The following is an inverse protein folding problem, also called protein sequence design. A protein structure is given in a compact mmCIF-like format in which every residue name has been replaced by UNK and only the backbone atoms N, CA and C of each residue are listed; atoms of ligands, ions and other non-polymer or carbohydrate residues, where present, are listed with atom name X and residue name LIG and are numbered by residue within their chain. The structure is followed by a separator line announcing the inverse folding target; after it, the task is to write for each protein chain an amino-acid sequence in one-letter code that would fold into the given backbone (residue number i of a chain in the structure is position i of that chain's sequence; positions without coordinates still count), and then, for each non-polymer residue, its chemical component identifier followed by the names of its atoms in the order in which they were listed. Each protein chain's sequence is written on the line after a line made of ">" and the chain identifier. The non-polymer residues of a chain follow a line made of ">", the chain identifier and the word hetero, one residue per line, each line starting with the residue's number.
data_IF_618667769992
#
_entry.id   IF_618667769992
#
_cell.length_a   1.000
_cell.length_b   1.000
_cell.length_c   1.000
_cell.angle_alpha   90.00
_cell.angle_beta   90.00
_cell.angle_gamma   90.00
#
_symmetry.space_group_name_H-M   'P 1'
#
loop_
_entity.id
_entity.type
_entity.pdbx_description
1 polymer ?
#
# COMPACT_ATOMS: atom_id res chain seq x y z
N UNK A 1 5.66 48.84 -6.12
CA UNK A 1 5.49 47.89 -5.29
C UNK A 1 4.55 46.76 -5.80
N UNK A 2 5.68 45.85 -6.45
CA UNK A 2 4.45 44.81 -6.92
C UNK A 2 4.44 43.64 -5.68
N UNK A 3 3.44 42.99 -5.18
CA UNK A 3 3.36 42.23 -3.94
C UNK A 3 3.30 40.98 -4.79
N UNK A 4 4.37 40.21 -4.15
CA UNK A 4 4.45 38.92 -5.22
C UNK A 4 3.67 37.97 -3.99
N UNK A 5 2.47 37.01 -4.92
CA UNK A 5 2.37 36.04 -4.58
C UNK A 5 3.04 35.11 -3.45
N UNK A 6 2.70 34.90 -2.39
CA UNK A 6 3.00 33.99 -1.65
C UNK A 6 2.54 32.81 -2.12
N UNK A 7 3.50 32.00 -2.21
CA UNK A 7 3.38 30.54 -2.54
C UNK A 7 2.32 30.05 -1.41
N UNK A 8 1.05 29.84 -1.64
CA UNK A 8 0.30 28.97 -0.68
C UNK A 8 1.03 27.83 -0.34
N UNK A 9 1.27 27.90 1.35
CA UNK A 9 2.06 26.30 1.82
C UNK A 9 0.42 25.81 1.59
N UNK A 10 0.31 24.97 1.19
CA UNK A 10 -0.17 23.18 1.12
C UNK A 10 -0.78 23.26 2.31
N UNK A 11 -2.02 23.76 3.34
CA UNK A 11 -2.60 23.14 4.58
C UNK A 11 -1.84 21.90 4.65
N UNK A 12 -1.29 22.03 5.98
CA UNK A 12 -1.18 20.15 5.99
C UNK A 12 -2.35 19.05 6.03
N UNK A 13 -1.80 17.76 5.12
CA UNK A 13 -2.91 17.49 5.30
C UNK A 13 -3.77 16.34 6.26
N UNK A 14 -3.91 17.23 7.48
CA UNK A 14 -3.97 16.68 8.95
C UNK A 14 -5.28 17.19 9.28
N UNK A 15 -6.54 17.34 8.20
CA UNK A 15 -7.94 18.02 8.57
C UNK A 15 -8.59 16.75 7.84
N UNK A 16 -10.02 16.50 7.78
CA UNK A 16 -10.83 16.14 6.99
C UNK A 16 -10.90 16.89 5.89
N UNK A 17 -11.45 16.55 5.18
CA UNK A 17 -11.50 17.71 3.80
C UNK A 17 -11.95 18.96 4.09
N UNK A 18 -11.48 20.46 3.65
CA UNK A 18 -12.39 21.43 4.44
C UNK A 18 -13.72 21.39 4.22
N UNK A 19 -14.46 20.61 3.82
CA UNK A 19 -15.71 19.82 3.43
C UNK A 19 -16.29 18.83 4.38
N UNK A 20 -15.42 18.05 5.63
CA UNK A 20 -15.78 17.35 5.96
C UNK A 20 -15.96 15.77 5.57
N UNK A 21 -15.53 15.61 4.73
CA UNK A 21 -15.09 13.88 3.29
C UNK A 21 -13.95 13.49 3.97
N UNK A 22 -14.99 12.06 3.94
CA UNK A 22 -13.59 11.09 4.19
C UNK A 22 -12.30 11.05 3.04
N UNK A 23 -11.49 10.75 3.75
CA UNK A 23 -9.98 10.99 3.29
C UNK A 23 -9.63 9.43 2.74
N UNK A 24 -9.08 8.87 1.55
CA UNK A 24 -8.66 8.01 1.87
C UNK A 24 -7.15 7.72 2.19
N UNK A 25 -6.50 6.88 2.47
CA UNK A 25 -5.48 6.65 3.26
C UNK A 25 -5.20 7.08 5.01
N UNK A 26 -6.52 7.21 5.38
CA UNK A 26 -6.80 7.59 7.32
C UNK A 26 -8.02 7.41 7.35
N UNK A 27 -9.16 7.64 6.57
CA UNK A 27 -10.74 6.89 7.42
C UNK A 27 -10.75 5.57 6.03
N UNK A 28 -11.20 4.69 6.86
CA UNK A 28 -11.62 3.75 6.34
C UNK A 28 -13.08 3.28 6.40
N UNK A 29 -13.46 2.64 4.96
CA UNK A 29 -15.14 2.58 5.13
C UNK A 29 -15.30 1.28 4.91
N UNK A 30 -16.33 0.96 4.81
CA UNK A 30 -16.68 -0.80 5.31
C UNK A 30 -16.06 -1.30 4.10
N UNK A 31 -16.17 -1.13 2.83
CA UNK A 31 -15.92 -2.49 1.82
C UNK A 31 -14.32 -2.17 2.09
N UNK A 32 -13.63 -1.38 2.37
CA UNK A 32 -12.40 -1.61 2.74
C UNK A 32 -11.73 -2.31 4.02
N UNK A 33 -12.79 -2.49 4.92
CA UNK A 33 -12.91 -2.99 6.52
C UNK A 33 -13.26 -4.65 5.95
N UNK A 34 -13.79 -4.37 5.18
CA UNK A 34 -14.17 -6.61 4.08
C UNK A 34 -13.10 -6.87 3.44
N UNK A 35 -12.37 -6.19 3.03
CA UNK A 35 -11.69 -6.59 2.30
C UNK A 35 -10.21 -6.67 2.64
N UNK A 36 -9.77 -6.05 4.25
CA UNK A 36 -8.85 -6.36 4.51
C UNK A 36 -9.15 -7.74 5.64
N UNK A 37 -9.84 -7.60 6.04
CA UNK A 37 -10.91 -8.43 7.16
C UNK A 37 -10.68 -10.02 6.39
N UNK A 38 -11.22 -10.20 5.41
CA UNK A 38 -11.23 -11.27 4.15
C UNK A 38 -9.74 -11.67 3.95
N UNK A 39 -8.44 -10.95 3.73
CA UNK A 39 -7.30 -10.98 3.63
C UNK A 39 -6.48 -11.27 4.72
N UNK A 40 -7.01 -10.85 5.83
CA UNK A 40 -6.28 -11.45 6.80
C UNK A 40 -6.79 -13.06 7.63
N UNK A 41 -8.19 -13.21 7.28
CA UNK A 41 -8.79 -14.46 7.62
C UNK A 41 -8.32 -15.65 6.79
N UNK A 42 -7.96 -15.26 5.65
CA UNK A 42 -7.11 -16.27 4.78
C UNK A 42 -5.66 -16.02 4.66
N UNK A 43 -5.17 -15.24 5.05
CA UNK A 43 -3.70 -15.60 5.31
C UNK A 43 -3.41 -16.03 6.48
N UNK A 44 -4.58 -15.86 7.99
CA UNK A 44 -4.46 -16.68 9.12
C UNK A 44 -4.36 -18.29 8.88
N UNK A 45 -5.54 -18.42 8.32
CA UNK A 45 -6.09 -19.67 7.66
C UNK A 45 -4.74 -20.66 6.98
N UNK A 46 -4.12 -19.94 6.05
CA UNK A 46 -3.30 -20.49 5.41
C UNK A 46 -1.92 -20.35 6.58
N UNK A 47 -1.61 -19.95 7.32
CA UNK A 47 -0.62 -19.96 8.60
C UNK A 47 -1.08 -20.81 9.23
N UNK A 48 -1.86 -21.33 9.37
CA UNK A 48 -2.52 -22.34 10.53
C UNK A 48 -2.08 -23.73 9.53
N UNK A 49 -2.79 -23.54 8.74
CA UNK A 49 -2.64 -24.99 7.83
C UNK A 49 -0.84 -25.30 7.76
N UNK A 50 -0.15 -23.90 7.41
CA UNK A 50 1.22 -24.40 6.77
C UNK A 50 1.95 -24.76 8.54
N UNK A 51 1.46 -24.07 9.46
CA UNK A 51 2.18 -23.81 10.44
C UNK A 51 2.10 -25.15 11.69
N UNK A 52 1.20 -25.93 11.38
CA UNK A 52 0.79 -27.25 12.30
C UNK A 52 1.97 -27.94 11.91
N UNK A 53 2.97 -27.63 11.53
CA UNK A 53 3.89 -28.76 10.93
C UNK A 53 5.62 -28.41 11.90
N UNK A 54 5.49 -27.29 12.53
CA UNK A 54 6.47 -26.50 12.93
C UNK A 54 7.22 -27.31 14.60
N UNK A 55 8.55 -26.92 14.40
CA UNK A 55 9.20 -27.31 15.82
C UNK A 55 9.12 -25.79 16.77
N UNK A 56 9.06 -26.14 17.64
CA UNK A 56 8.87 -25.26 18.67
C UNK A 56 10.29 -23.73 19.33
N UNK A 57 11.12 -24.73 18.44
CA UNK A 57 12.33 -23.73 18.33
C UNK A 57 12.18 -22.56 17.30
N UNK A 58 11.67 -23.28 16.42
CA UNK A 58 11.74 -22.31 15.15
C UNK A 58 9.99 -21.44 15.52
N UNK A 59 9.39 -21.67 16.04
CA UNK A 59 8.21 -21.24 16.13
C UNK A 59 8.75 -19.67 17.33
N UNK A 60 9.67 -20.16 18.33
CA UNK A 60 9.60 -19.15 19.25
C UNK A 60 10.88 -18.33 18.58
N UNK A 61 11.71 -18.36 17.65
CA UNK A 61 12.46 -17.59 16.71
C UNK A 61 11.77 -16.69 15.88
N UNK A 62 10.41 -17.43 15.38
CA UNK A 62 9.32 -16.40 14.28
C UNK A 62 9.01 -15.33 15.50
N UNK A 63 8.62 -15.65 16.21
CA UNK A 63 8.02 -14.82 17.25
C UNK A 63 8.46 -13.66 18.29
N UNK A 64 9.88 -13.51 18.18
CA UNK A 64 10.97 -13.03 18.54
C UNK A 64 11.21 -12.48 17.01
N UNK A 65 11.45 -12.55 16.17
CA UNK A 65 11.54 -11.71 14.88
C UNK A 65 10.27 -11.09 14.09
N UNK A 66 9.10 -11.64 14.95
CA UNK A 66 8.28 -10.33 15.15
C UNK A 66 8.24 -9.64 15.72
N UNK A 67 8.50 -9.62 17.13
CA UNK A 67 8.89 -8.80 18.21
C UNK A 67 9.79 -7.15 17.97
N UNK A 68 10.99 -7.95 16.98
CA UNK A 68 12.04 -7.22 16.98
C UNK A 68 11.64 -6.24 16.09
N UNK A 69 10.45 -6.81 14.20
CA UNK A 69 10.02 -5.98 13.35
C UNK A 69 9.22 -4.93 13.90
N UNK A 70 8.35 -5.58 14.99
CA UNK A 70 7.15 -4.17 15.35
C UNK A 70 7.93 -3.22 16.15
N UNK A 71 9.48 -3.62 17.12
CA UNK A 71 9.92 -2.70 17.30
C UNK A 71 10.35 -1.96 16.24
N UNK A 72 11.18 -2.43 15.10
CA UNK A 72 12.31 -1.98 14.10
C UNK A 72 11.05 -0.48 13.41
N UNK A 73 9.65 -1.12 13.18
CA UNK A 73 9.01 -0.15 12.77
C UNK A 73 8.22 0.67 13.65
N UNK A 74 7.87 0.82 14.58
CA UNK A 74 7.46 1.78 15.52
C UNK A 74 8.64 2.66 15.29
N UNK A 75 9.88 2.65 16.32
CA UNK A 75 10.84 3.23 15.86
C UNK A 75 11.26 4.21 14.58
N UNK A 76 11.04 3.72 13.55
CA UNK A 76 11.29 4.37 12.49
C UNK A 76 10.06 5.32 12.33
N UNK A 77 8.72 4.71 12.58
CA UNK A 77 7.62 5.23 12.93
C UNK A 77 7.92 6.92 13.34
N UNK A 78 8.28 6.50 14.65
CA UNK A 78 8.54 7.40 15.75
C UNK A 78 9.48 8.76 15.13
N UNK A 79 10.39 8.41 14.58
CA UNK A 79 11.57 9.20 13.82
C UNK A 79 11.19 9.91 12.43
N UNK A 80 10.89 9.06 11.75
CA UNK A 80 10.02 9.68 10.54
C UNK A 80 8.62 10.63 10.28
N UNK A 81 7.85 10.14 11.31
CA UNK A 81 6.47 11.09 11.50
C UNK A 81 7.03 12.88 12.04
N UNK A 82 8.10 12.29 12.89
CA UNK A 82 8.21 14.04 13.35
C UNK A 82 9.27 14.82 12.15
N UNK A 83 9.73 14.62 11.16
CA UNK A 83 10.64 14.65 10.25
C UNK A 83 10.23 14.70 8.83
N UNK A 84 9.66 13.85 8.33
CA UNK A 84 10.01 13.58 7.26
C UNK A 84 8.23 13.52 6.79
N UNK A 85 7.27 12.53 7.48
CA UNK A 85 5.91 11.99 6.74
C UNK A 85 5.24 13.44 6.58
N UNK A 86 5.32 14.52 7.23
CA UNK A 86 4.36 15.40 6.40
C UNK A 86 4.34 15.87 5.41
N UNK A 87 5.79 16.04 4.81
CA UNK A 87 5.96 16.95 3.80
C UNK A 87 6.69 15.96 2.60
N UNK A 88 6.17 14.63 2.88
CA UNK A 88 6.25 13.85 1.27
C UNK A 88 4.92 13.60 0.98
N UNK A 89 4.70 12.64 -0.68
CA UNK A 89 3.09 12.07 -0.95
C UNK A 89 3.60 11.12 0.05
N UNK A 90 2.11 10.62 0.24
CA UNK A 90 1.83 9.49 0.93
C UNK A 90 1.86 8.01 0.14
N UNK A 91 2.31 7.69 -0.71
CA UNK A 91 3.16 7.12 -1.64
C UNK A 91 4.79 6.72 -1.05
N UNK A 92 5.09 8.12 -1.19
CA UNK A 92 7.41 8.14 -0.84
C UNK A 92 6.61 7.87 0.85
N UNK A 93 5.84 8.25 1.54
CA UNK A 93 5.98 7.63 2.71
C UNK A 93 5.80 6.27 2.87
N UNK A 94 4.79 5.64 2.18
CA UNK A 94 4.22 3.83 1.86
C UNK A 94 5.36 3.43 1.84
N UNK A 95 6.31 3.70 0.80
CA UNK A 95 7.24 3.45 0.18
C UNK A 95 8.88 2.79 1.08
N UNK A 96 8.99 3.94 1.83
CA UNK A 96 10.28 4.16 3.24
C UNK A 96 9.56 2.93 4.12
N UNK A 97 8.61 3.15 4.26
CA UNK A 97 7.79 1.56 5.02
C UNK A 97 7.71 0.53 4.42
N UNK A 98 7.77 -0.19 3.30
CA UNK A 98 7.46 -1.00 2.63
C UNK A 98 8.83 -1.42 2.16
N UNK A 99 9.99 -0.30 2.00
CA UNK A 99 11.25 -0.88 2.33
C UNK A 99 11.87 -2.36 2.68
N UNK A 100 11.57 -2.84 3.98
CA UNK A 100 11.91 -3.86 4.17
C UNK A 100 11.12 -4.86 4.00
N UNK A 101 10.32 -5.15 3.03
CA UNK A 101 9.79 -6.49 2.64
C UNK A 101 10.55 -7.07 1.61
N UNK A 102 11.54 -6.03 0.57
CA UNK A 102 12.50 -6.17 0.13
C UNK A 102 13.73 -7.63 0.25
N UNK A 103 13.67 -7.75 1.72
CA UNK A 103 14.01 -8.64 2.60
C UNK A 103 13.80 -10.28 2.09
N UNK A 104 12.25 -10.56 1.53
CA UNK A 104 12.13 -11.76 1.25
C UNK A 104 12.29 -11.85 -0.57
N UNK A 105 12.20 -10.68 -1.59
CA UNK A 105 13.01 -11.59 -2.93
C UNK A 105 14.15 -11.72 -3.11
N UNK A 106 15.47 -10.61 -2.04
CA UNK A 106 16.65 -10.74 -1.70
C UNK A 106 17.21 -12.00 -1.32
N UNK A 107 16.55 -12.74 -0.21
CA UNK A 107 16.75 -13.96 0.33
C UNK A 107 17.40 -13.60 1.36
N UNK A 108 17.54 -12.41 2.05
CA UNK A 108 18.11 -11.57 3.09
C UNK A 108 17.35 -12.27 4.38
N UNK A 109 18.99 -12.97 4.95
CA UNK A 109 18.21 -12.96 6.95
C UNK A 109 17.39 -14.21 6.27
N UNK A 110 17.44 -15.46 8.20
CA UNK A 110 16.64 -16.34 8.05
C UNK A 110 15.29 -16.60 8.21
N UNK A 111 14.80 -17.78 7.53
CA UNK A 111 13.47 -17.32 6.97
C UNK A 111 12.27 -17.50 8.46
N UNK A 112 13.00 -17.61 9.89
CA UNK A 112 12.18 -16.83 10.64
C UNK A 112 11.83 -15.57 10.90
N UNK A 113 12.55 -14.48 10.05
CA UNK A 113 12.69 -13.27 10.21
C UNK A 113 11.89 -12.90 8.85
N UNK A 114 11.36 -13.18 7.46
CA UNK A 114 10.02 -13.40 6.71
C UNK A 114 9.28 -13.83 7.18
N UNK A 115 8.88 -15.15 8.02
CA UNK A 115 7.77 -15.05 8.64
C UNK A 115 7.54 -14.25 9.82
N UNK A 116 8.14 -13.78 10.44
CA UNK A 116 8.09 -12.61 11.44
C UNK A 116 7.40 -11.50 10.83
N UNK A 117 8.63 -11.03 9.77
CA UNK A 117 8.07 -9.81 8.79
C UNK A 117 6.46 -10.39 8.53
N UNK A 118 6.19 -11.53 8.24
CA UNK A 118 4.46 -11.69 7.90
C UNK A 118 3.48 -11.75 8.46
N UNK A 119 3.69 -12.13 9.97
CA UNK A 119 2.83 -11.96 11.22
C UNK A 119 3.13 -10.61 11.75
N UNK A 120 3.74 -9.84 11.49
CA UNK A 120 3.29 -8.74 11.68
C UNK A 120 2.76 -7.62 10.38
N UNK A 121 2.85 -7.56 9.15
CA UNK A 121 1.98 -7.41 8.18
C UNK A 121 0.67 -7.85 8.38
N UNK A 122 0.46 -9.25 8.71
CA UNK A 122 -0.88 -9.86 8.96
C UNK A 122 -1.37 -8.92 10.50
N UNK A 123 -1.02 -8.92 11.03
CA UNK A 123 -1.50 -7.95 12.29
C UNK A 123 -1.28 -6.29 11.99
N UNK A 124 -1.28 -5.96 11.07
CA UNK A 124 -1.76 -4.60 10.84
C UNK A 124 -3.04 -4.83 9.51
N UNK A 125 -3.32 -6.15 8.93
CA UNK A 125 -4.17 -6.55 8.49
C UNK A 125 -6.11 -6.62 9.37
N UNK A 126 -5.13 -6.76 10.49
CA UNK A 126 -6.68 -6.80 11.56
C UNK A 126 -6.39 -5.69 12.07
N UNK A 127 -5.53 -4.83 12.31
CA UNK A 127 -5.63 -3.88 13.19
C UNK A 127 -6.55 -2.60 12.06
N UNK A 128 -6.00 -2.05 11.39
CA UNK A 128 -5.99 -1.00 10.58
C UNK A 128 -8.21 -1.41 10.56
N UNK A 129 -9.00 -2.55 9.62
CA UNK A 129 -10.06 -2.51 10.33
C UNK A 129 -10.58 -2.50 11.40
N UNK A 130 -9.84 -2.28 12.92
CA UNK A 130 -10.58 -2.45 14.08
C UNK A 130 -10.05 -1.45 14.96
N UNK A 131 -8.87 -0.47 14.26
CA UNK A 131 -8.99 1.25 14.30
C UNK A 131 -9.58 2.11 13.60
N UNK A 132 -10.17 1.79 12.50
CA UNK A 132 -10.86 2.64 11.30
C UNK A 132 -9.72 3.02 10.78
N UNK A 133 -8.18 2.93 10.56
CA UNK A 133 -7.37 3.27 10.03
C UNK A 133 -6.83 2.66 8.53
N UNK A 134 -7.35 3.71 7.32
CA UNK A 134 -6.85 3.54 6.04
C UNK A 134 -5.33 3.29 5.50
N UNK A 135 -4.57 3.69 6.70
CA UNK A 135 -3.01 3.95 6.50
C UNK A 135 -2.45 2.49 5.99
N UNK A 136 -1.09 2.10 5.60
CA UNK A 136 -0.48 1.28 4.85
C UNK A 136 -0.38 0.27 6.63
N UNK A 137 -0.60 -0.78 5.92
CA UNK A 137 -0.60 -2.30 7.03
C UNK A 137 0.20 -2.05 7.81
N UNK A 138 1.51 -2.05 7.23
CA UNK A 138 2.62 -2.03 8.18
C UNK A 138 3.34 -0.52 9.09
N UNK A 139 2.29 0.26 9.06
CA UNK A 139 1.76 1.18 10.38
C UNK A 139 0.80 1.32 10.98
N UNK A 140 -0.21 0.52 10.62
CA UNK A 140 -0.77 0.19 11.86
C UNK A 140 -0.65 0.13 13.33
N UNK A 141 0.36 -0.80 13.55
CA UNK A 141 1.05 -0.72 15.19
C UNK A 141 1.51 0.22 15.42
N UNK A 142 2.46 0.77 14.76
CA UNK A 142 2.89 2.13 15.13
C UNK A 142 2.37 2.92 15.58
N UNK A 143 1.23 3.43 14.63
CA UNK A 143 0.00 4.56 14.65
C UNK A 143 -1.14 4.58 16.17
N UNK A 144 -1.06 2.78 16.40
CA UNK A 144 -1.89 2.83 17.94
C UNK A 144 -0.70 2.89 18.79
N UNK A 145 0.36 2.66 18.64
CA UNK A 145 1.46 2.44 19.84
C UNK A 145 1.50 3.65 20.09
N UNK A 146 1.96 4.67 19.11
CA UNK A 146 2.51 5.76 19.42
C UNK A 146 1.54 7.20 20.36
N UNK A 147 0.36 6.74 19.81
CA UNK A 147 -1.02 7.38 20.39
C UNK A 147 -0.92 8.57 19.53
N UNK A 148 -0.12 9.24 18.32
CA UNK A 148 0.19 10.01 17.65
C UNK A 148 -0.95 10.26 16.71
N UNK A 149 -0.93 11.52 15.87
CA UNK A 149 -1.13 11.82 14.60
C UNK A 149 -1.00 10.33 13.72
N UNK A 150 -2.22 9.84 12.64
CA UNK A 150 -2.69 8.75 11.79
C UNK A 150 -1.92 9.73 10.73
N UNK A 151 -0.98 9.11 9.97
CA UNK A 151 -0.30 10.02 8.90
C UNK A 151 -0.95 9.24 7.70
N UNK A 152 -1.16 9.63 6.89
CA UNK A 152 -1.88 9.75 5.38
C UNK A 152 -0.77 8.60 4.70
N UNK A 153 -0.66 7.51 4.57
CA UNK A 153 0.18 6.34 3.80
C UNK A 153 -0.97 5.53 3.08
N UNK A 154 -0.70 5.39 1.90
CA UNK A 154 -1.44 4.96 1.12
C UNK A 154 -0.89 3.37 0.83
N UNK A 155 -2.01 2.17 0.84
CA UNK A 155 -1.96 0.82 0.19
C UNK A 155 -2.09 0.50 -0.37
N UNK A 156 -1.71 -0.66 -1.42
CA UNK A 156 -2.71 -0.89 -2.29
C UNK A 156 -4.58 -1.54 -1.77
N UNK A 157 -4.34 -2.26 -0.90
CA UNK A 157 -5.77 -2.19 -0.40
C UNK A 157 -6.44 -0.97 -0.25
N UNK A 158 -6.56 0.47 -0.20
CA UNK A 158 -6.95 1.68 -0.72
C UNK A 158 -7.71 1.42 -1.32
N UNK A 159 -7.63 0.92 -2.75
CA UNK A 159 -8.19 0.64 -3.77
C UNK A 159 -9.81 0.51 -3.40
N UNK A 160 -9.89 -0.39 -2.72
CA UNK A 160 -11.44 -0.59 -2.23
C UNK A 160 -11.86 0.45 -1.26
N UNK A 161 -11.05 1.23 -0.57
CA UNK A 161 -11.56 2.45 0.49
C UNK A 161 -12.25 3.78 -1.22
N UNK A 162 -11.04 3.62 -1.81
CA UNK A 162 -11.60 4.93 -3.06
C UNK A 162 -12.83 4.20 -3.66
N UNK A 163 -13.06 3.05 -3.89
CA UNK A 163 -14.29 2.41 -4.29
C UNK A 163 -15.54 3.03 -3.96
N UNK A 164 -15.67 2.75 -2.05
CA UNK A 164 -16.61 2.90 -1.72
C UNK A 164 -16.70 4.43 -1.37
N UNK A 165 -15.63 5.17 -1.50
CA UNK A 165 -15.83 6.65 -1.40
C UNK A 165 -16.16 7.45 -2.41
N UNK A 166 -16.24 7.00 -3.87
CA UNK A 166 -16.10 7.92 -4.52
C UNK A 166 -18.01 6.99 -5.69
N UNK A 167 -18.15 5.92 -4.91
CA UNK A 167 -19.46 5.20 -4.46
C UNK A 167 -20.20 6.16 -4.34
N UNK A 168 -20.16 6.65 -2.97
CA UNK A 168 -20.85 7.71 -2.15
C UNK A 168 -20.87 9.06 -2.93
N UNK A 169 -19.82 9.63 -2.77
CA UNK A 169 -19.58 10.97 -3.11
C UNK A 169 -19.49 11.67 -4.92
N UNK A 170 -19.72 10.36 -5.42
CA UNK A 170 -19.57 11.44 -6.49
C UNK A 170 -20.74 11.13 -7.84
N UNK A 171 -21.47 12.15 -8.34
CA UNK A 171 -22.15 12.28 -9.70
C UNK A 171 -21.38 11.98 -10.71
N UNK A 172 -21.74 10.70 -11.28
CA UNK A 172 -20.84 9.70 -12.52
C UNK A 172 -19.57 9.18 -11.96
N UNK A 173 -20.01 8.74 -10.43
CA UNK A 173 -19.04 7.75 -9.53
C UNK A 173 -18.82 5.87 -10.37
N UNK A 174 -20.20 5.94 -10.92
CA UNK A 174 -20.40 4.53 -11.74
C UNK A 174 -19.14 3.39 -12.56
N UNK A 175 -18.10 4.76 -13.48
CA UNK A 175 -17.09 4.13 -13.76
C UNK A 175 -15.83 4.07 -13.48
N UNK A 176 -15.66 5.11 -11.68
CA UNK A 176 -14.85 4.60 -11.12
C UNK A 176 -14.95 3.63 -10.35
N UNK A 177 -16.49 2.88 -9.65
CA UNK A 177 -16.75 2.27 -8.82
C UNK A 177 -16.10 0.96 -9.53
N UNK A 178 -16.57 0.82 -11.03
CA UNK A 178 -16.66 0.06 -11.83
C UNK A 178 -15.06 -0.66 -12.06
N UNK A 179 -14.08 0.67 -12.36
CA UNK A 179 -12.54 0.76 -12.33
C UNK A 179 -12.25 0.22 -11.01
N UNK A 180 -12.39 0.27 -9.87
CA UNK A 180 -12.11 0.18 -8.58
C UNK A 180 -12.57 -0.91 -8.62
N UNK A 181 -13.39 -1.82 -8.38
CA UNK A 181 -14.43 -3.10 -8.17
C UNK A 181 -13.52 -3.82 -8.80
N UNK A 182 -13.50 -3.78 -9.88
CA UNK A 182 -12.69 -4.24 -11.13
C UNK A 182 -10.87 -4.69 -10.94
N UNK A 183 -10.44 -3.31 -10.80
CA UNK A 183 -9.20 -3.33 -9.81
C UNK A 183 -9.09 -4.58 -8.20
N UNK A 184 -10.06 -4.06 -7.56
CA UNK A 184 -10.16 -4.70 -6.43
C UNK A 184 -10.48 -6.69 -6.48
N UNK A 185 -11.11 -6.85 -7.40
CA UNK A 185 -11.56 -8.09 -7.62
C UNK A 185 -10.03 -8.85 -8.38
N UNK A 186 -9.57 -8.15 -9.51
CA UNK A 186 -8.23 -8.64 -9.99
C UNK A 186 -7.27 -8.90 -8.69
N UNK A 187 -7.18 -8.01 -7.85
CA UNK A 187 -6.12 -8.26 -6.65
C UNK A 187 -6.90 -8.91 -5.81
N UNK A 188 -7.95 -9.80 -5.76
CA UNK A 188 -8.22 -10.54 -4.82
C UNK A 188 -8.07 -11.97 -5.07
N UNK A 189 -8.21 -12.13 -6.62
CA UNK A 189 -8.00 -13.41 -7.76
C UNK A 189 -6.41 -13.22 -7.39
N UNK A 190 -5.59 -12.48 -7.24
CA UNK A 190 -4.26 -12.80 -7.31
C UNK A 190 -3.30 -12.69 -6.27
N UNK A 191 -3.85 -12.05 -5.15
CA UNK A 191 -3.13 -12.44 -3.54
C UNK A 191 -4.49 -13.30 -2.79
N UNK A 192 -5.20 -13.17 -2.85
CA UNK A 192 -6.11 -13.70 -2.07
C UNK A 192 -6.58 -15.40 -2.22
N UNK A 193 -7.25 -15.06 -3.79
CA UNK A 193 -7.86 -16.73 -4.55
C UNK A 193 -6.47 -18.07 -4.66
N UNK A 194 -5.39 -17.38 -5.13
CA UNK A 194 -3.82 -18.75 -5.29
C UNK A 194 -3.57 -18.71 -3.40
N UNK A 195 -3.22 -17.93 -2.03
CA UNK A 195 -3.51 -18.35 -1.14
C UNK A 195 -4.37 -18.97 -0.24
N UNK A 196 -6.25 -19.17 -1.11
CA UNK A 196 -6.67 -20.15 -0.25
C UNK A 196 -6.59 -21.32 -1.36
N UNK A 197 -6.35 -21.23 -2.68
CA UNK A 197 -5.90 -22.91 -3.45
C UNK A 197 -4.33 -22.98 -2.46
N UNK A 198 -4.11 -23.06 -1.89
CA UNK A 198 -2.84 -23.89 -1.55
C UNK A 198 -3.59 -24.50 -0.21
N UNK A 199 -4.22 -24.24 0.67
CA UNK A 199 -4.49 -24.78 1.63
C UNK A 199 -5.32 -26.00 1.35
N UNK A 200 -5.32 -26.93 2.62
CA UNK A 200 -6.08 -28.03 2.38
C UNK A 200 -7.44 -28.07 3.10
N UNK A 201 -8.03 -28.53 2.18
CA UNK A 201 -8.65 -29.07 1.34
C UNK A 201 -9.22 -28.95 -0.01
N UNK A 202 -8.58 -27.09 -0.58
CA UNK A 202 -9.30 -26.59 -1.50
C UNK A 202 -8.11 -27.25 -2.49
N UNK A 203 -6.85 -27.24 -2.21
CA UNK A 203 -5.87 -27.42 -3.05
C UNK A 203 -5.93 -29.04 -3.96
N UNK A 204 -6.81 -29.63 -3.48
CA UNK A 204 -7.01 -31.21 -3.77
C UNK A 204 -8.44 -31.12 -4.73
N UNK A 205 -9.14 -30.13 -4.31
CA UNK A 205 -10.15 -29.99 -5.25
C UNK A 205 -9.79 -29.06 -6.37
N UNK A 206 -8.74 -28.24 -6.53
CA UNK A 206 -8.09 -27.14 -7.44
C UNK A 206 -6.99 -27.42 -8.33
N UNK A 207 -6.14 -28.94 -8.05
CA UNK A 207 -4.62 -28.97 -8.13
C UNK A 207 -4.49 -28.69 -9.63
N UNK A 208 -3.56 -27.52 -10.10
CA UNK A 208 -3.07 -27.18 -11.35
C UNK A 208 -3.90 -26.25 -11.82
N UNK A 209 -4.65 -25.15 -10.99
CA UNK A 209 -5.25 -24.54 -11.66
C UNK A 209 -4.04 -23.45 -11.28
N UNK A 210 -3.72 -22.60 -12.60
CA UNK A 210 -2.87 -21.09 -12.48
C UNK A 210 -4.28 -20.30 -13.39
N UNK A 211 -4.18 -18.72 -12.49
CA UNK A 211 -4.89 -17.92 -12.88
C UNK A 211 -4.62 -17.33 -14.41
N UNK A 212 -5.55 -17.22 -15.62
CA UNK A 212 -4.55 -17.33 -16.99
C UNK A 212 -4.11 -15.93 -16.90
N UNK A 213 -3.06 -15.76 -17.35
CA UNK A 213 -1.88 -14.62 -17.72
C UNK A 213 -2.58 -13.35 -18.69
N UNK A 214 -4.28 -13.98 -19.18
CA UNK A 214 -5.08 -12.79 -19.95
C UNK A 214 -5.84 -12.23 -19.01
N UNK A 215 -5.79 -12.73 -17.57
CA UNK A 215 -6.52 -11.67 -16.64
C UNK A 215 -6.56 -10.71 -16.14
N UNK A 216 -4.81 -10.49 -16.57
CA UNK A 216 -4.93 -8.88 -16.13
C UNK A 216 -4.81 -7.91 -17.47
N UNK A 217 -5.86 -8.40 -18.64
CA UNK A 217 -6.20 -7.53 -19.82
C UNK A 217 -7.26 -6.96 -18.86
N UNK A 218 -8.34 -7.50 -18.20
CA UNK A 218 -9.35 -7.05 -17.28
C UNK A 218 -8.93 -5.50 -16.71
N UNK A 219 -7.33 -5.02 -16.07
CA UNK A 219 -6.74 -4.12 -16.47
C UNK A 219 -6.79 -2.77 -17.28
N UNK A 220 -6.99 -3.49 -18.48
CA UNK A 220 -7.35 -2.38 -19.71
C UNK A 220 -8.48 -1.36 -19.21
N UNK A 221 -9.31 -1.76 -18.19
CA UNK A 221 -10.81 -1.28 -17.92
C UNK A 221 -10.56 0.27 -17.25
N UNK A 222 -9.51 -0.28 -15.84
CA UNK A 222 -9.41 1.20 -15.01
C UNK A 222 -8.31 1.69 -15.93
N UNK A 223 -6.88 1.03 -16.55
CA UNK A 223 -6.04 2.03 -17.44
C UNK A 223 -6.69 3.12 -18.39
N UNK A 224 -7.99 2.58 -19.46
CA UNK A 224 -8.86 3.66 -19.93
C UNK A 224 -9.59 4.57 -19.17
N UNK A 225 -10.21 3.91 -17.97
CA UNK A 225 -10.66 5.44 -16.95
C UNK A 225 -9.90 6.06 -16.88
N UNK A 226 -8.09 5.90 -16.01
CA UNK A 226 -7.17 6.47 -15.84
C UNK A 226 -6.64 7.85 -17.10
N UNK A 227 -6.66 7.17 -18.37
CA UNK A 227 -6.39 7.78 -19.35
C UNK A 227 -7.50 8.64 -19.57
N UNK A 228 -8.85 8.64 -19.92
CA UNK A 228 -9.70 9.28 -20.15
C UNK A 228 -9.67 10.72 -19.09
N UNK A 229 -9.44 9.99 -17.61
CA UNK A 229 -9.32 11.63 -16.80
C UNK A 229 -8.23 12.66 -16.80
N UNK A 230 -7.21 12.03 -17.40
CA UNK A 230 -5.95 12.63 -17.96
C UNK A 230 -6.51 13.36 -19.24
N UNK A 231 -7.08 13.12 -19.88
CA UNK A 231 -7.57 13.55 -20.90
C UNK A 231 -8.37 14.88 -20.61
N UNK A 232 -9.21 14.65 -19.69
CA UNK A 232 -9.97 15.74 -19.41
C UNK A 232 -10.00 16.69 -18.11
N UNK A 233 -8.91 16.05 -17.78
CA UNK A 233 -7.59 17.62 -16.61
C UNK A 233 -7.12 18.45 -17.64
N UNK A 234 -7.07 19.49 -16.80
CA UNK A 234 -6.43 20.58 -16.83
C UNK A 234 -5.06 20.27 -17.42
N UNK A 235 -4.37 21.10 -17.76
CA UNK A 235 -2.62 21.18 -17.79
C UNK A 235 -2.15 21.61 -16.61
N UNK A 236 -1.17 19.65 -16.39
CA UNK A 236 -0.95 20.28 -14.55
C UNK A 236 -0.28 19.05 -14.65
N UNK A 237 0.08 18.75 -12.93
CA UNK A 237 0.20 17.51 -12.09
C UNK A 237 -0.42 16.75 -12.15
N UNK A 238 -1.99 16.90 -11.84
CA UNK A 238 -2.90 15.77 -11.55
C UNK A 238 -3.35 15.13 -13.27
N UNK A 239 -3.11 15.73 -14.17
CA UNK A 239 -3.33 15.04 -15.76
C UNK A 239 -2.24 14.18 -16.02
N UNK A 240 -0.62 14.77 -15.40
CA UNK A 240 0.31 13.97 -15.29
C UNK A 240 0.29 12.44 -14.79
N UNK A 241 -0.05 12.41 -13.33
CA UNK A 241 -0.07 11.59 -12.83
C UNK A 241 -1.25 10.67 -13.14
N UNK A 242 -2.21 11.22 -13.52
CA UNK A 242 -3.40 9.93 -14.18
C UNK A 242 -2.69 9.69 -15.28
N UNK A 243 -2.14 10.19 -16.16
CA UNK A 243 -2.03 9.96 -17.34
C UNK A 243 -0.36 8.60 -17.05
N UNK A 244 0.11 8.85 -16.18
CA UNK A 244 1.13 8.19 -15.76
C UNK A 244 1.10 6.61 -15.35
N UNK A 245 -0.22 6.55 -14.48
CA UNK A 245 -0.96 5.37 -13.54
C UNK A 245 -1.78 4.80 -14.59
N UNK A 246 -2.45 5.79 -15.65
CA UNK A 246 -2.73 4.46 -16.79
C UNK A 246 -1.60 3.59 -17.81
N UNK A 247 -0.65 4.80 -17.90
CA UNK A 247 0.24 3.92 -18.45
C UNK A 247 1.18 2.60 -17.92
N UNK A 248 1.47 2.63 -16.61
CA UNK A 248 1.77 2.00 -15.74
C UNK A 248 1.41 0.94 -16.08
N UNK A 249 -0.58 1.15 -15.83
CA UNK A 249 -0.93 0.02 -15.63
C UNK A 249 -1.01 -1.28 -17.09
N UNK A 250 -1.32 -0.16 -18.12
CA UNK A 250 -1.11 -1.18 -19.69
C UNK A 250 0.70 -1.52 -19.96
N UNK A 251 1.50 -1.03 -19.32
CA UNK A 251 2.97 -1.34 -19.32
C UNK A 251 3.11 -2.85 -18.26
N UNK A 252 2.30 -2.70 -17.17
CA UNK A 252 2.33 -3.96 -16.29
C UNK A 252 1.78 -5.47 -16.67
N UNK A 253 0.13 -5.10 -17.64
CA UNK A 253 0.03 -6.31 -18.39
C UNK A 253 0.51 -7.52 -18.77
N UNK A 254 1.40 -7.44 -19.29
CA UNK A 254 2.49 -8.81 -19.75
C UNK A 254 3.22 -9.24 -18.24
N UNK A 255 2.97 -8.70 -17.09
CA UNK A 255 3.50 -9.24 -15.85
C UNK A 255 2.54 -10.58 -15.61
N UNK A 256 1.20 -10.36 -16.19
CA UNK A 256 -0.37 -11.23 -16.00
C UNK A 256 -0.18 -11.58 -14.85
N UNK A 257 -0.18 -12.45 -14.08
CA UNK A 257 -0.36 -12.31 -12.28
C UNK A 257 0.75 -11.82 -11.43
N UNK A 258 1.63 -11.35 -11.92
CA UNK A 258 2.88 -10.63 -11.24
C UNK A 258 2.33 -9.26 -11.70
N UNK A 259 1.27 -8.50 -11.42
CA UNK A 259 0.86 -6.95 -11.80
C UNK A 259 0.97 -6.53 -10.26
N UNK A 260 0.73 -7.20 -9.47
CA UNK A 260 0.74 -6.46 -7.95
C UNK A 260 2.08 -6.20 -7.59
N UNK A 261 2.71 -7.19 -7.24
CA UNK A 261 4.39 -7.27 -7.38
C UNK A 261 5.22 -6.24 -8.01
N UNK A 262 4.74 -6.34 -9.29
CA UNK A 262 5.86 -5.37 -10.09
C UNK A 262 4.95 -3.95 -9.76
N UNK A 263 3.79 -4.02 -9.15
CA UNK A 263 3.13 -2.41 -8.88
C UNK A 263 4.08 -2.17 -7.10
N UNK A 264 4.10 -3.27 -6.32
CA UNK A 264 4.68 -3.10 -5.46
C UNK A 264 6.49 -2.64 -5.39
N UNK A 265 7.28 -3.74 -6.64
CA UNK A 265 8.23 -2.89 -6.71
C UNK A 265 8.67 -1.69 -7.43
N UNK A 266 7.31 -0.92 -8.11
CA UNK A 266 7.30 0.04 -8.56
C UNK A 266 7.19 1.43 -7.11
N UNK A 267 6.49 0.89 -6.50
CA UNK A 267 6.25 1.77 -5.27
C UNK A 267 7.70 2.21 -4.80
N UNK A 268 8.40 1.12 -4.15
CA UNK A 268 9.23 0.70 -3.05
C UNK A 268 10.65 1.40 -3.92
N UNK A 269 10.58 1.13 -5.57
CA UNK A 269 11.75 1.98 -6.56
C UNK A 269 11.26 3.33 -6.25
N UNK A 270 10.27 4.23 -6.91
CA UNK A 270 9.61 5.25 -6.34
C UNK A 270 10.26 6.13 -4.90
N UNK A 271 10.08 5.28 -4.24
CA UNK A 271 10.06 5.60 -2.99
C UNK A 271 12.03 6.20 -2.96
N UNK A 272 12.42 4.95 -3.04
CA UNK A 272 13.93 5.08 -3.31
C UNK A 272 14.51 6.50 -3.74
N UNK A 273 14.22 6.22 -5.35
CA UNK A 273 14.90 7.50 -5.69
C UNK A 273 14.39 8.86 -5.28
N UNK A 274 12.96 8.89 -4.73
CA UNK A 274 12.77 10.10 -4.38
C UNK A 274 13.48 10.49 -3.03
N UNK A 275 13.95 9.38 -2.25
CA UNK A 275 14.80 9.49 -1.03
C UNK A 275 15.90 9.77 -1.27
N UNK A 276 16.98 9.27 -2.14
CA UNK A 276 18.44 9.39 -2.50
C UNK A 276 18.21 11.02 -3.27
N UNK A 277 16.74 11.33 -4.25
CA UNK A 277 17.36 12.75 -4.43
C UNK A 277 16.96 13.67 -3.68
N UNK A 278 16.02 13.62 -2.78
CA UNK A 278 16.17 14.80 -1.29
C UNK A 278 16.99 14.85 -0.86
N UNK A 279 17.91 13.05 -0.27
CA UNK A 279 18.44 13.25 0.24
C UNK A 279 20.12 14.03 0.11
N UNK A 280 20.19 13.66 -1.21
CA UNK A 280 21.73 14.37 -2.00
C UNK A 280 21.08 16.28 -2.40
N UNK A 281 20.30 16.37 -2.23
CA UNK A 281 19.42 17.58 -2.76
C UNK A 281 20.05 18.54 -1.33
N UNK A 282 19.63 17.69 0.03
CA UNK A 282 19.62 18.38 1.38
C UNK A 282 21.23 18.17 1.87
N UNK A 283 21.88 17.61 1.30
CA UNK A 283 23.25 17.40 0.99
C UNK A 283 24.06 18.70 0.65
N UNK A 284 23.61 18.83 -0.82
CA UNK A 284 23.82 20.14 -1.15
C UNK A 284 23.47 21.02 -1.23
N UNK A 285 22.72 21.46 -0.52
CA UNK A 285 22.21 22.52 0.34
C UNK A 285 23.21 23.10 1.62
N UNK A 286 23.49 21.76 2.52
CA UNK A 286 24.20 22.15 3.81
C UNK A 286 25.44 22.44 3.59
N UNK A 287 26.61 21.74 2.51
CA UNK A 287 27.47 22.10 1.94
C UNK A 287 27.76 23.73 1.83
N UNK A 288 28.12 24.45 2.12
CA UNK A 288 28.31 25.97 1.70
C UNK A 288 28.94 25.99 0.29
N UNK A 289 29.52 26.73 -0.36
CA UNK A 289 30.21 26.73 -1.34
C UNK A 289 31.63 27.44 -0.88
N UNK A 290 32.76 26.48 -0.38
CA UNK A 290 33.89 26.73 -0.29
C UNK A 290 34.59 28.15 -1.30
N UNK A 291 33.82 29.58 -0.64
CA UNK A 291 34.81 30.20 -1.74
C UNK A 291 36.16 30.06 -1.42
#
# INVERSE_FOLDING_TARGET
>A
MTSEPRAALRPPENVPDADGRPVVGLDMPAAGRALRLLFAAVAVWYRVDRDSRFDGAYFLRTVLCFVLVAVAYTVAYRLLSARLLDRVSPWTGTALFLLPSLLYPLDIGPAALHDGLGLYTLLGFVLCPLTRYAGAEVTALPALVTGRRRHRLYSPFNIADRADIAFRTSPGGKWWTVAAVVTGCYFVAVWVLPLMLVTTPVKDAVDGYEPPMWWSLVLLLPAACLALRARRAGPGPDRRTWGLAALFLVCAVPAGTNVPDMLWGGIMLIGIVTAVVRGVRRLRRRTPAAG
#
